data_IF_246607563340
#
_entry.id   IF_246607563340
#
_cell.length_a   1.000
_cell.length_b   1.000
_cell.length_c   1.000
_cell.angle_alpha   90.00
_cell.angle_beta   90.00
_cell.angle_gamma   90.00
#
_symmetry.space_group_name_H-M   'P 1'
#
loop_
_entity.id
_entity.type
_entity.pdbx_description
1 polymer ?
#
# COMPACT_ATOMS: atom_id res chain seq x y z
N UNK A 1 17.05 20.26 -2.14
CA UNK A 1 17.20 19.90 -0.37
C UNK A 1 16.99 18.68 -0.66
N UNK A 2 18.42 17.73 -0.15
CA UNK A 2 18.30 16.14 -0.05
C UNK A 2 18.00 16.24 1.13
N UNK A 3 16.85 15.06 1.64
CA UNK A 3 16.89 15.12 3.08
C UNK A 3 17.31 13.44 3.25
N UNK A 4 18.13 13.34 4.36
CA UNK A 4 19.14 12.63 4.78
C UNK A 4 18.18 11.08 4.73
N UNK A 5 18.64 10.15 4.15
CA UNK A 5 17.65 9.21 4.35
C UNK A 5 18.50 7.92 4.92
N UNK A 6 19.36 8.68 5.92
CA UNK A 6 20.67 7.20 5.99
C UNK A 6 20.19 6.99 7.44
N UNK A 7 18.85 7.35 8.50
CA UNK A 7 18.26 6.97 9.35
C UNK A 7 16.78 6.42 9.46
N UNK A 8 16.36 6.23 8.35
CA UNK A 8 14.94 5.80 8.00
C UNK A 8 15.37 4.20 8.61
N UNK A 9 14.73 3.75 9.85
CA UNK A 9 14.74 2.24 9.84
C UNK A 9 13.75 1.17 9.17
N UNK A 10 13.98 0.12 8.35
CA UNK A 10 13.23 -1.19 7.93
C UNK A 10 12.14 -0.87 8.00
N UNK A 11 11.22 -0.87 7.28
CA UNK A 11 9.72 -1.45 7.57
C UNK A 11 9.61 -2.25 8.62
N UNK A 12 10.52 -3.92 8.61
CA UNK A 12 10.35 -4.51 9.38
C UNK A 12 10.72 -4.86 10.79
N UNK A 13 11.34 -3.06 11.18
CA UNK A 13 11.85 -3.10 12.23
C UNK A 13 10.62 -1.79 12.72
N UNK A 14 10.22 -1.21 11.90
CA UNK A 14 8.64 -0.26 12.06
C UNK A 14 8.22 -1.13 12.88
N UNK A 15 7.68 -2.43 12.08
CA UNK A 15 6.57 -3.23 12.70
C UNK A 15 6.33 -4.05 14.06
N UNK A 16 7.73 -4.56 14.43
CA UNK A 16 8.09 -5.28 15.70
C UNK A 16 8.81 -4.00 16.67
N UNK A 17 9.17 -2.93 16.58
CA UNK A 17 8.87 -1.79 17.67
C UNK A 17 8.10 -1.98 18.41
N UNK A 18 8.17 -1.29 20.11
CA UNK A 18 7.23 -1.42 21.05
C UNK A 18 6.52 0.34 20.61
N UNK A 19 7.11 0.98 20.20
CA UNK A 19 6.70 2.38 20.47
C UNK A 19 7.29 2.38 18.76
N UNK A 20 6.15 3.76 18.29
CA UNK A 20 7.05 4.45 16.87
C UNK A 20 6.99 5.97 17.15
N UNK A 21 7.76 6.62 16.48
CA UNK A 21 7.40 8.16 16.46
C UNK A 21 6.45 8.86 15.68
N UNK A 22 6.25 10.16 15.80
CA UNK A 22 5.18 10.60 15.55
C UNK A 22 5.03 10.81 13.70
N UNK A 23 3.91 9.96 13.20
CA UNK A 23 3.78 9.80 11.47
C UNK A 23 3.60 11.41 11.29
N UNK A 24 2.78 12.49 11.67
CA UNK A 24 1.84 13.15 11.91
C UNK A 24 2.89 14.66 12.69
N UNK A 25 3.32 15.63 12.58
CA UNK A 25 3.77 16.42 13.46
C UNK A 25 2.76 17.37 14.38
N UNK A 26 3.76 17.02 15.52
CA UNK A 26 3.19 17.56 16.82
C UNK A 26 3.40 18.74 17.35
N UNK A 27 2.23 19.43 17.55
CA UNK A 27 2.63 21.03 18.04
C UNK A 27 3.86 20.69 18.80
N UNK A 28 4.33 22.23 18.60
CA UNK A 28 5.40 22.46 19.91
C UNK A 28 4.74 23.02 21.63
N UNK A 29 5.32 22.18 22.40
CA UNK A 29 4.92 23.35 23.20
C UNK A 29 5.69 24.60 23.92
N UNK A 30 4.34 25.28 24.29
CA UNK A 30 4.23 26.75 24.48
C UNK A 30 4.88 26.84 25.70
N UNK A 31 5.69 28.08 26.03
CA UNK A 31 6.02 28.83 27.27
C UNK A 31 5.22 30.07 27.40
N UNK A 32 4.76 30.20 28.62
CA UNK A 32 4.00 31.35 29.00
C UNK A 32 3.87 31.72 30.36
N UNK A 33 3.63 32.93 30.87
CA UNK A 33 3.47 33.11 32.44
C UNK A 33 2.16 33.14 32.71
N UNK A 34 1.92 32.54 34.46
CA UNK A 34 1.20 32.52 34.82
C UNK A 34 0.35 33.75 35.01
N UNK A 35 -0.88 33.86 35.58
CA UNK A 35 -1.24 35.50 35.94
C UNK A 35 -2.20 35.72 36.70
N UNK A 36 -1.36 35.16 38.15
CA UNK A 36 -2.21 34.89 39.16
C UNK A 36 -2.90 36.36 39.49
N UNK A 37 -3.97 36.63 40.59
CA UNK A 37 -4.35 37.77 41.33
C UNK A 37 -3.23 38.77 42.32
N UNK A 38 -2.25 38.23 42.31
CA UNK A 38 -1.22 38.51 42.92
C UNK A 38 -0.16 39.68 41.60
N UNK A 39 0.37 40.68 41.92
CA UNK A 39 1.34 40.79 40.61
C UNK A 39 2.64 39.50 40.56
N UNK A 40 2.83 38.91 41.23
CA UNK A 40 3.99 37.58 40.64
C UNK A 40 3.51 36.72 39.54
N UNK A 41 4.48 37.05 38.77
CA UNK A 41 4.04 36.45 37.43
C UNK A 41 5.10 34.76 37.61
N UNK A 42 4.71 33.78 37.50
CA UNK A 42 5.58 32.51 37.22
C UNK A 42 5.50 32.25 35.83
N UNK A 43 6.59 31.12 35.53
CA UNK A 43 6.32 30.88 34.14
C UNK A 43 5.62 29.16 34.33
N UNK A 44 5.00 28.94 33.48
CA UNK A 44 4.10 28.29 32.53
C UNK A 44 4.65 27.03 31.29
N UNK A 45 4.48 26.18 31.18
CA UNK A 45 4.23 25.38 30.35
C UNK A 45 3.10 24.54 29.16
N UNK A 46 2.25 25.31 28.52
CA UNK A 46 1.63 24.49 27.55
C UNK A 46 2.05 23.48 26.73
N UNK A 47 1.60 22.19 27.30
CA UNK A 47 1.89 20.32 26.50
C UNK A 47 0.79 20.27 25.83
N UNK A 48 1.01 19.89 24.20
CA UNK A 48 0.16 19.31 23.64
C UNK A 48 -0.64 17.77 24.44
N UNK A 49 -2.03 17.92 23.85
CA UNK A 49 -2.50 16.21 24.56
C UNK A 49 -1.80 15.48 23.70
N UNK A 50 -0.43 14.68 23.83
CA UNK A 50 -0.24 13.49 22.69
C UNK A 50 -0.19 12.04 23.61
N UNK A 51 -0.61 11.27 22.93
CA UNK A 51 -1.00 9.69 23.48
C UNK A 51 -0.38 8.96 21.89
N UNK A 52 -0.17 7.59 22.81
CA UNK A 52 0.50 6.93 21.68
C UNK A 52 -1.06 5.76 21.66
N UNK A 53 -1.47 5.61 20.16
CA UNK A 53 -2.20 4.50 20.16
C UNK A 53 -1.48 3.43 18.78
N UNK A 54 -2.17 2.45 18.84
CA UNK A 54 -2.19 1.16 17.71
C UNK A 54 -2.91 1.34 16.83
N UNK A 55 -1.86 0.97 15.21
CA UNK A 55 -3.02 1.49 14.43
C UNK A 55 -2.87 0.54 13.31
N UNK A 56 -3.97 -0.77 13.33
CA UNK A 56 -3.95 -1.53 12.28
C UNK A 56 -3.46 -0.85 10.23
N UNK A 57 -2.66 -1.76 9.94
CA UNK A 57 -2.08 -1.72 8.46
C UNK A 57 -2.36 -2.96 7.38
N UNK A 58 -2.78 -2.78 6.47
CA UNK A 58 -3.31 -3.66 5.50
C UNK A 58 -2.04 -3.64 4.61
N UNK A 59 -1.87 -2.53 3.54
CA UNK A 59 -0.64 -2.30 2.59
C UNK A 59 0.55 -2.72 2.48
N UNK A 60 0.97 -2.35 4.20
CA UNK A 60 2.18 -2.06 4.01
C UNK A 60 2.87 -3.54 4.89
N UNK A 61 1.77 -4.37 5.30
CA UNK A 61 2.19 -5.59 5.47
C UNK A 61 2.23 -6.52 4.40
N UNK A 62 3.61 -7.07 4.06
CA UNK A 62 3.55 -8.02 3.27
C UNK A 62 3.22 -9.87 3.04
N UNK A 63 2.76 -9.62 5.14
CA UNK A 63 2.24 -10.93 5.76
C UNK A 63 1.04 -11.03 5.26
N UNK A 64 0.06 -9.79 5.10
CA UNK A 64 -1.19 -9.86 4.94
C UNK A 64 -1.92 -11.29 3.87
N UNK A 65 -1.40 -11.37 2.93
CA UNK A 65 -1.61 -12.43 1.99
C UNK A 65 -1.50 -14.13 2.54
N UNK A 66 -1.17 -14.23 3.43
CA UNK A 66 -0.36 -15.58 4.55
C UNK A 66 -1.20 -15.39 5.27
N UNK A 67 -1.71 -14.79 6.46
CA UNK A 67 -2.28 -14.64 7.34
C UNK A 67 -3.91 -14.22 7.10
N UNK A 68 -4.36 -14.46 6.08
CA UNK A 68 -5.61 -14.25 5.94
C UNK A 68 -6.70 -16.27 6.31
N UNK A 69 -5.69 -16.64 5.95
CA UNK A 69 -5.68 -18.12 6.10
C UNK A 69 -6.05 -18.72 7.14
N UNK A 70 -5.73 -18.13 8.45
CA UNK A 70 -5.55 -18.15 9.66
C UNK A 70 -6.64 -16.95 10.32
N UNK A 71 -7.62 -17.46 11.08
CA UNK A 71 -8.65 -16.52 11.85
C UNK A 71 -7.97 -16.50 13.04
N UNK A 72 -7.24 -16.87 13.73
CA UNK A 72 -6.52 -16.58 14.82
C UNK A 72 -5.28 -15.52 14.94
N UNK A 73 -5.32 -15.23 13.77
CA UNK A 73 -3.61 -14.20 13.68
C UNK A 73 -4.29 -12.79 13.71
N UNK A 74 -3.67 -12.29 14.87
CA UNK A 74 -3.90 -10.77 15.11
C UNK A 74 -3.57 -9.74 13.61
N UNK A 75 -4.62 -9.22 12.91
CA UNK A 75 -3.74 -8.00 11.76
C UNK A 75 -2.84 -7.58 12.14
N UNK A 76 -1.57 -7.42 10.95
CA UNK A 76 -0.51 -6.47 11.52
C UNK A 76 -1.18 -5.05 11.55
N UNK A 77 0.35 -4.78 12.98
CA UNK A 77 -0.39 -3.31 13.93
C UNK A 77 0.74 -2.37 13.58
N UNK A 78 0.82 -0.79 12.90
CA UNK A 78 1.61 -0.44 13.58
C UNK A 78 1.29 0.56 15.27
N UNK A 79 2.80 -0.62 15.97
CA UNK A 79 2.50 -0.32 16.99
C UNK A 79 2.97 1.19 18.12
N UNK A 80 2.19 1.79 18.70
CA UNK A 80 2.37 2.58 19.71
C UNK A 80 2.85 4.07 19.23
N UNK A 81 2.19 3.88 17.95
CA UNK A 81 2.38 5.58 17.08
C UNK A 81 1.51 6.90 18.06
N UNK A 82 2.85 7.87 18.16
CA UNK A 82 2.99 8.94 18.80
C UNK A 82 1.79 10.14 18.35
N UNK A 83 0.95 10.45 18.20
CA UNK A 83 -0.02 11.55 17.67
C UNK A 83 -0.65 12.53 19.08
N UNK A 84 -0.78 13.37 18.63
CA UNK A 84 -1.95 14.70 19.43
C UNK A 84 -3.51 13.86 19.16
N UNK A 85 -3.99 13.80 20.47
CA UNK A 85 -5.58 13.61 20.18
C UNK A 85 -6.68 13.95 19.19
N UNK A 86 -6.41 15.31 18.57
CA UNK A 86 -7.03 15.96 17.87
C UNK A 86 -6.47 15.34 16.14
N UNK A 87 -5.52 14.77 16.34
CA UNK A 87 -5.01 14.56 15.08
C UNK A 87 -5.35 12.65 14.70
N UNK A 88 -5.62 12.22 16.37
CA UNK A 88 -6.53 10.91 16.15
C UNK A 88 -7.81 10.79 15.29
N UNK A 89 -8.77 11.82 15.48
CA UNK A 89 -9.55 12.34 14.98
C UNK A 89 -9.42 12.04 13.31
N UNK A 90 -8.57 12.65 12.88
CA UNK A 90 -8.29 13.22 11.74
C UNK A 90 -8.28 11.83 10.84
N UNK A 91 -7.46 10.64 11.45
CA UNK A 91 -7.10 9.23 11.02
C UNK A 91 -8.29 8.49 10.81
N UNK A 92 -8.99 8.71 12.10
CA UNK A 92 -10.25 7.50 11.93
C UNK A 92 -11.18 8.39 10.78
N UNK A 93 -11.48 9.75 10.82
CA UNK A 93 -12.43 10.25 9.43
C UNK A 93 -11.30 9.77 8.47
N UNK A 94 -9.87 9.80 7.98
CA UNK A 94 -9.34 9.34 6.90
C UNK A 94 -9.60 7.88 6.68
N UNK A 95 -10.27 7.33 7.51
CA UNK A 95 -10.16 5.44 7.38
C UNK A 95 -9.18 4.71 7.78
N UNK A 96 -8.75 5.40 8.68
CA UNK A 96 -6.99 4.64 9.31
C UNK A 96 -5.77 5.27 8.46
N UNK A 97 -4.83 5.02 9.25
CA UNK A 97 -3.49 5.23 8.75
C UNK A 97 -2.89 5.45 7.74
N UNK A 98 -3.16 4.29 6.38
CA UNK A 98 -3.11 4.53 5.11
C UNK A 98 -3.98 5.62 4.48
N UNK A 99 -4.81 5.06 4.80
CA UNK A 99 -5.94 6.32 4.04
C UNK A 99 -5.64 7.71 4.66
N UNK A 100 -4.94 7.68 5.74
CA UNK A 100 -4.51 9.20 6.00
C UNK A 100 -3.28 9.65 4.95
N UNK A 101 -2.44 8.58 4.93
CA UNK A 101 -1.16 8.64 4.13
C UNK A 101 -1.72 8.87 2.48
N UNK A 102 -2.45 8.05 2.14
CA UNK A 102 -3.13 8.29 1.00
C UNK A 102 -3.65 9.90 0.50
N UNK A 103 -4.30 10.05 1.23
CA UNK A 103 -4.64 11.47 0.87
C UNK A 103 -4.10 12.97 2.00
N UNK A 104 -3.36 13.18 2.44
CA UNK A 104 -2.36 13.81 2.82
C UNK A 104 -1.07 14.23 1.40
N UNK A 105 -0.88 15.36 1.76
CA UNK A 105 0.89 15.73 0.89
C UNK A 105 1.70 15.46 1.71
N UNK A 106 2.62 14.69 0.93
CA UNK A 106 4.04 14.55 1.92
C UNK A 106 4.67 16.02 2.59
N UNK A 107 4.29 17.01 2.38
CA UNK A 107 4.49 18.00 3.14
C UNK A 107 4.04 18.29 4.90
N UNK A 108 3.11 17.34 4.94
CA UNK A 108 1.69 17.31 6.16
C UNK A 108 2.44 16.47 7.26
N UNK A 109 3.36 15.20 6.39
CA UNK A 109 3.92 14.29 7.70
C UNK A 109 5.49 14.86 7.39
N UNK A 110 5.59 13.73 8.91
CA UNK A 110 6.95 13.81 9.13
C UNK A 110 8.13 12.90 8.28
N UNK A 111 8.89 13.21 8.16
CA UNK A 111 9.96 12.13 7.52
C UNK A 111 9.96 10.37 7.49
N UNK A 112 9.16 10.03 8.70
CA UNK A 112 8.61 8.96 8.91
C UNK A 112 7.28 8.85 8.25
N UNK A 113 6.59 9.83 8.50
CA UNK A 113 5.39 9.41 7.58
C UNK A 113 5.36 9.78 6.01
N UNK A 114 6.15 10.64 5.50
CA UNK A 114 6.30 10.72 4.27
C UNK A 114 6.98 9.48 3.71
N UNK A 115 8.30 8.54 4.40
CA UNK A 115 8.29 7.40 4.47
C UNK A 115 7.40 5.67 4.15
N UNK A 116 6.45 6.15 5.12
CA UNK A 116 5.21 5.21 5.07
C UNK A 116 4.56 5.49 3.91
N UNK A 117 4.62 6.99 3.48
CA UNK A 117 3.84 7.51 2.74
C UNK A 117 3.88 6.81 1.14
N UNK A 118 6.03 7.00 1.00
CA UNK A 118 6.06 6.48 -0.37
C UNK A 118 6.49 4.87 -0.56
N UNK A 119 6.25 4.12 0.62
CA UNK A 119 5.95 2.41 0.96
C UNK A 119 4.86 2.41 0.37
N UNK A 120 3.50 3.04 1.00
CA UNK A 120 2.41 2.66 0.49
C UNK A 120 1.80 2.76 -0.38
N UNK A 121 2.21 3.86 -1.90
CA UNK A 121 2.47 3.88 -3.12
C UNK A 121 3.11 3.23 -3.72
N UNK A 122 4.02 2.67 -3.49
CA UNK A 122 5.03 1.20 -4.07
C UNK A 122 4.17 0.33 -4.19
N UNK A 123 3.97 -0.29 -3.14
CA UNK A 123 3.00 -1.26 -2.51
C UNK A 123 1.71 -1.28 -3.61
N UNK A 124 0.99 -0.07 -3.58
CA UNK A 124 0.11 -0.09 -4.61
C UNK A 124 0.24 0.09 -5.95
N UNK A 125 1.40 0.68 -6.45
CA UNK A 125 1.60 0.42 -7.71
C UNK A 125 2.43 -0.67 -8.41
N UNK A 126 2.67 -1.39 -7.26
CA UNK A 126 2.79 -3.42 -7.55
C UNK A 126 1.45 -3.98 -7.52
N UNK A 127 0.59 -3.57 -6.71
CA UNK A 127 -0.49 -4.56 -7.02
C UNK A 127 -1.29 -3.31 -8.18
N UNK A 128 -1.00 -2.92 -8.64
CA UNK A 128 -1.43 -2.46 -9.82
C UNK A 128 -1.12 -3.11 -11.09
N UNK A 129 0.22 -3.15 -11.29
CA UNK A 129 1.08 -4.13 -12.61
C UNK A 129 0.78 -5.43 -12.59
N UNK A 130 0.66 -6.52 -11.21
CA UNK A 130 -0.04 -7.56 -11.19
C UNK A 130 -1.31 -7.83 -11.82
N UNK A 131 -2.34 -6.52 -11.41
CA UNK A 131 -3.54 -6.53 -11.77
C UNK A 131 -4.28 -6.51 -13.35
N UNK A 132 -3.10 -5.65 -13.92
CA UNK A 132 -2.64 -5.67 -15.35
C UNK A 132 -2.55 -6.51 -15.75
N UNK A 133 -1.71 -7.40 -15.48
CA UNK A 133 -0.73 -8.15 -15.93
C UNK A 133 -1.35 -9.74 -16.19
N UNK A 134 -2.26 -10.01 -15.50
CA UNK A 134 -3.81 -10.69 -14.98
C UNK A 134 -4.49 -10.24 -16.03
N UNK A 135 -5.17 -9.21 -15.84
CA UNK A 135 -6.38 -8.68 -16.90
C UNK A 135 -5.47 -9.31 -18.41
N UNK A 136 -4.57 -8.98 -18.71
CA UNK A 136 -3.93 -9.22 -19.93
C UNK A 136 -3.81 -10.64 -20.05
N UNK A 137 -3.35 -11.52 -19.51
CA UNK A 137 -3.42 -13.05 -19.48
C UNK A 137 -4.81 -13.58 -19.58
N UNK A 138 -5.91 -13.06 -18.81
CA UNK A 138 -7.56 -13.43 -18.72
C UNK A 138 -8.16 -12.69 -20.36
N UNK A 139 -7.26 -11.76 -20.85
CA UNK A 139 -8.18 -11.19 -22.11
C UNK A 139 -7.25 -12.73 -23.37
N UNK A 140 -5.73 -12.61 -23.37
CA UNK A 140 -4.91 -13.94 -24.02
C UNK A 140 -5.76 -15.07 -23.94
N UNK A 141 -6.16 -15.38 -22.83
CA UNK A 141 -7.06 -16.98 -22.82
C UNK A 141 -8.15 -16.75 -23.46
N UNK A 142 -9.58 -15.55 -23.09
CA UNK A 142 -10.40 -15.67 -23.72
C UNK A 142 -10.24 -15.88 -25.60
N UNK A 143 -9.49 -14.84 -26.02
CA UNK A 143 -8.66 -14.69 -27.25
C UNK A 143 -8.83 -16.35 -28.14
N UNK A 144 -7.97 -17.02 -27.37
CA UNK A 144 -7.23 -18.25 -27.74
C UNK A 144 -8.69 -19.70 -27.82
N UNK A 145 -9.75 -19.19 -27.08
CA UNK A 145 -11.52 -19.96 -27.40
C UNK A 145 -11.75 -19.83 -28.38
N UNK A 146 -11.97 -18.59 -28.83
CA UNK A 146 -12.61 -18.37 -30.24
C UNK A 146 -11.94 -18.73 -31.67
N UNK A 147 -10.83 -19.49 -31.18
CA UNK A 147 -10.10 -19.73 -32.69
C UNK A 147 -9.99 -21.31 -33.00
N UNK A 148 -10.88 -22.30 -32.05
CA UNK A 148 -10.40 -23.73 -32.20
C UNK A 148 -11.86 -24.22 -32.76
N UNK A 149 -12.75 -23.72 -33.85
CA UNK A 149 -13.66 -24.05 -34.61
C UNK A 149 -13.65 -23.50 -35.67
N UNK A 150 -13.77 -24.53 -36.98
CA UNK A 150 -13.32 -24.06 -38.29
C UNK A 150 -12.12 -24.20 -39.08
N UNK A 151 -11.92 -25.43 -38.77
CA UNK A 151 -10.61 -26.06 -39.79
C UNK A 151 -10.74 -27.59 -39.79
N UNK A 152 -12.32 -28.28 -39.85
CA UNK A 152 -12.06 -29.59 -39.81
C UNK A 152 -13.31 -29.54 -41.10
N UNK A 153 -13.26 -30.08 -42.40
CA UNK A 153 -14.10 -30.17 -42.88
C UNK A 153 -13.67 -29.40 -44.58
N UNK A 154 -13.00 -29.95 -45.32
CA UNK A 154 -12.57 -29.87 -47.13
C UNK A 154 -11.61 -30.78 -47.44
N UNK A 155 -11.01 -31.88 -47.21
CA UNK A 155 -10.44 -32.70 -47.46
C UNK A 155 -10.64 -34.42 -48.41
N UNK A 156 -12.20 -33.98 -49.13
CA UNK A 156 -11.94 -35.11 -49.91
C UNK A 156 -12.20 -34.73 -51.25
N UNK A 157 -12.06 -35.17 -52.46
CA UNK A 157 -12.21 -35.42 -54.05
C UNK A 157 -11.42 -34.98 -54.43
N UNK A 158 -10.81 -35.48 -55.08
CA UNK A 158 -9.89 -35.38 -56.22
C UNK A 158 -9.24 -36.94 -56.86
N UNK A 159 -10.41 -37.91 -57.04
CA UNK A 159 -10.06 -38.87 -57.81
C UNK A 159 -10.15 -38.37 -59.35
N UNK A 160 -8.65 -38.10 -59.78
CA UNK A 160 -8.67 -38.06 -61.86
C UNK A 160 -7.80 -38.80 -61.75
N UNK A 161 -8.30 -39.95 -62.49
CA UNK A 161 -7.26 -40.97 -64.05
C UNK A 161 -6.17 -41.22 -63.95
N UNK A 162 -5.56 -41.51 -63.82
CA UNK A 162 -4.17 -42.28 -64.02
C UNK A 162 -4.61 -42.84 -65.44
N UNK A 163 -4.01 -42.35 -66.36
CA UNK A 163 -4.10 -42.69 -67.99
C UNK A 163 -2.40 -43.09 -68.16
N UNK A 164 -2.60 -44.43 -68.32
CA UNK A 164 -1.20 -45.16 -68.81
C UNK A 164 -1.51 -45.41 -70.38
N UNK A 165 -0.48 -45.27 -71.53
CA UNK A 165 -0.22 -45.55 -72.58
C UNK A 165 1.11 -46.23 -72.26
N UNK A 166 0.85 -47.95 -72.45
CA UNK A 166 1.71 -49.11 -72.83
C UNK A 166 2.76 -48.68 -74.01
N UNK A 167 3.93 -49.03 -73.96
CA UNK A 167 5.12 -49.97 -74.28
C UNK A 167 4.96 -49.59 -76.13
N UNK A 168 5.90 -49.39 -76.82
CA UNK A 168 6.95 -50.03 -77.02
C UNK A 168 7.77 -49.37 -78.58
N UNK A 169 9.00 -50.20 -78.08
CA UNK A 169 10.31 -50.20 -79.33
C UNK A 169 11.34 -48.73 -79.15
#
# INVERSE_FOLDING_TARGET
MSLSTKNIPNLTNLLSRRTNPAIIPISPTRSGNNKPKSLQKTKRTFKPNVTRVDWPINLLSESTLGNLNNPGTLLPKLRGVKMQMRKIRDVEKAGGIEGLLLSRPAKHLTPLGGYLRSQVFNQLHRIRIDLEAEKSAREAALSLEDGTELNQDKLEGNSHKLDLPLLNQ
#
